data_IF_627506841195
#
_entry.id   IF_627506841195
#
_cell.length_a   1.000
_cell.length_b   1.000
_cell.length_c   1.000
_cell.angle_alpha   90.00
_cell.angle_beta   90.00
_cell.angle_gamma   90.00
#
_symmetry.space_group_name_H-M   'P 1'
#
loop_
_entity.id
_entity.type
_entity.pdbx_description
1 polymer ?
#
# COMPACT_ATOMS: atom_id res chain seq x y z
N UNK A 1 43.75 -6.59 6.38
CA UNK A 1 43.41 -7.75 5.33
C UNK A 1 41.90 -7.92 5.74
N UNK A 2 41.12 -7.96 4.83
CA UNK A 2 39.55 -8.04 4.87
C UNK A 2 39.80 -9.56 4.10
N UNK A 3 39.01 -10.46 5.42
CA UNK A 3 38.73 -11.97 4.88
C UNK A 3 37.54 -11.77 5.50
N UNK A 4 36.89 -12.06 4.29
CA UNK A 4 34.92 -12.77 4.39
C UNK A 4 35.00 -14.06 4.58
N UNK A 5 34.39 -14.47 5.39
CA UNK A 5 33.92 -15.88 5.28
C UNK A 5 32.64 -16.06 5.77
N UNK A 6 31.92 -16.26 4.45
CA UNK A 6 30.57 -16.92 4.34
C UNK A 6 30.30 -18.77 5.05
N UNK A 7 29.69 -18.63 5.85
CA UNK A 7 28.90 -19.96 6.44
C UNK A 7 28.07 -20.04 5.57
N UNK A 8 27.74 -20.93 4.72
CA UNK A 8 27.21 -21.98 3.94
C UNK A 8 26.83 -23.26 5.04
N UNK A 9 25.31 -22.98 5.97
CA UNK A 9 25.09 -24.09 6.09
C UNK A 9 24.02 -24.48 5.35
N UNK A 10 24.25 -26.17 5.21
CA UNK A 10 24.26 -27.55 4.59
C UNK A 10 22.78 -28.19 5.93
N UNK A 11 21.88 -28.39 4.95
CA UNK A 11 20.61 -28.43 4.04
C UNK A 11 20.23 -29.76 6.04
N UNK A 12 19.06 -29.80 6.36
CA UNK A 12 18.24 -31.34 6.72
C UNK A 12 16.96 -30.88 6.02
N UNK A 13 16.74 -31.80 4.93
CA UNK A 13 15.00 -32.23 4.30
C UNK A 13 14.24 -33.52 5.04
N UNK A 14 13.82 -32.99 6.39
CA UNK A 14 12.59 -33.37 6.58
C UNK A 14 11.36 -33.81 5.94
N UNK A 15 11.14 -34.65 5.43
CA UNK A 15 9.94 -34.71 4.32
C UNK A 15 9.08 -35.15 5.68
N UNK A 16 8.09 -34.26 6.36
CA UNK A 16 6.76 -35.31 6.56
C UNK A 16 5.45 -34.51 6.42
N UNK A 17 4.30 -35.15 5.85
CA UNK A 17 3.34 -34.35 5.97
C UNK A 17 2.26 -33.46 5.01
N UNK A 18 2.01 -33.93 3.98
CA UNK A 18 1.48 -33.11 2.84
C UNK A 18 -0.25 -33.51 3.55
N UNK A 19 -0.46 -32.62 4.62
CA UNK A 19 -2.35 -32.36 4.62
C UNK A 19 -2.74 -31.58 3.72
N UNK A 20 -3.60 -32.09 2.63
CA UNK A 20 -4.77 -31.39 1.29
C UNK A 20 -5.66 -30.79 2.30
N UNK A 21 -5.50 -29.46 2.40
CA UNK A 21 -7.09 -28.83 2.93
C UNK A 21 -7.31 -28.08 2.04
N UNK A 22 -8.53 -28.42 0.77
CA UNK A 22 -9.00 -27.81 0.12
C UNK A 22 -9.50 -26.79 0.54
N UNK A 23 -8.58 -25.78 0.08
CA UNK A 23 -9.44 -24.11 0.21
C UNK A 23 -9.75 -23.94 -1.12
N UNK A 24 -11.42 -24.04 -0.66
CA UNK A 24 -12.14 -23.60 -1.78
C UNK A 24 -11.68 -21.93 -2.60
N UNK A 25 -11.88 -22.53 -3.79
CA UNK A 25 -11.06 -21.53 -4.47
C UNK A 25 -12.73 -20.44 -5.07
N UNK A 26 -12.78 -19.42 -4.13
CA UNK A 26 -13.90 -18.54 -4.45
C UNK A 26 -13.53 -16.99 -4.64
N UNK A 27 -13.25 -17.34 -6.24
CA UNK A 27 -12.70 -15.93 -7.16
C UNK A 27 -13.69 -15.78 -7.88
N UNK A 28 -15.02 -15.38 -7.47
CA UNK A 28 -16.08 -14.02 -8.32
C UNK A 28 -15.27 -12.64 -7.98
N UNK A 29 -14.57 -12.32 -8.49
CA UNK A 29 -13.50 -11.07 -8.57
C UNK A 29 -13.79 -10.22 -10.07
N UNK A 30 -15.18 -10.25 -10.46
CA UNK A 30 -15.43 -8.76 -11.20
C UNK A 30 -16.69 -8.31 -10.38
N UNK A 31 -16.18 -6.92 -10.07
CA UNK A 31 -16.70 -5.64 -9.50
C UNK A 31 -16.11 -4.78 -8.39
N UNK A 32 -14.85 -5.08 -7.88
CA UNK A 32 -14.42 -4.60 -6.57
C UNK A 32 -13.01 -3.87 -6.59
N UNK A 33 -12.99 -3.59 -8.45
CA UNK A 33 -11.65 -2.84 -8.89
C UNK A 33 -12.07 -0.98 -8.59
N UNK A 34 -13.52 -0.84 -8.52
CA UNK A 34 -14.01 0.52 -8.60
C UNK A 34 -13.07 1.49 -7.29
N UNK A 35 -13.96 0.82 -6.23
CA UNK A 35 -13.33 1.50 -4.79
C UNK A 35 -11.81 1.75 -4.60
N UNK A 36 -11.46 0.31 -4.98
CA UNK A 36 -9.85 0.22 -4.34
C UNK A 36 -8.70 1.42 -4.91
N UNK A 37 -9.04 1.72 -6.21
CA UNK A 37 -8.53 2.86 -7.13
C UNK A 37 -8.44 4.57 -6.37
N UNK A 38 -10.04 4.75 -5.61
CA UNK A 38 -10.13 6.38 -5.19
C UNK A 38 -8.82 6.23 -3.75
N UNK A 39 -8.80 4.98 -2.92
CA UNK A 39 -8.02 5.06 -2.08
C UNK A 39 -6.75 5.04 -2.31
N UNK A 40 -6.48 5.09 -3.69
CA UNK A 40 -4.47 5.74 -4.17
C UNK A 40 -4.53 6.82 -4.85
N UNK A 41 -5.20 7.40 -4.82
CA UNK A 41 -5.32 8.94 -5.10
C UNK A 41 -4.08 9.80 -4.78
N UNK A 42 -3.52 10.59 -4.72
CA UNK A 42 -2.84 11.60 -3.99
C UNK A 42 -3.74 12.17 -3.21
N UNK A 43 -3.46 12.66 -2.28
CA UNK A 43 -4.62 13.81 -1.83
C UNK A 43 -4.20 14.90 -2.31
N UNK A 44 -3.34 15.58 -2.51
CA UNK A 44 -3.12 16.71 -2.81
C UNK A 44 -3.83 16.79 -4.33
N UNK A 45 -4.18 15.70 -5.32
CA UNK A 45 -5.11 15.47 -6.63
C UNK A 45 -6.13 15.48 -5.91
N UNK A 46 -7.16 15.03 -5.02
CA UNK A 46 -7.92 14.95 -4.00
C UNK A 46 -8.63 16.50 -3.82
N UNK A 47 -7.63 17.10 -3.05
CA UNK A 47 -8.38 18.67 -3.05
C UNK A 47 -7.74 19.90 -3.83
N UNK A 48 -7.42 19.33 -5.26
CA UNK A 48 -6.55 20.42 -6.00
C UNK A 48 -8.44 20.94 -6.42
N UNK A 49 -8.43 22.35 -6.68
CA UNK A 49 -9.20 23.40 -7.25
C UNK A 49 -10.37 23.45 -6.24
N UNK A 50 -10.19 22.84 -4.96
CA UNK A 50 -11.77 23.43 -3.55
C UNK A 50 -11.20 24.97 -3.22
N UNK A 51 -11.79 25.47 -2.74
CA UNK A 51 -11.40 26.93 -2.43
C UNK A 51 -11.50 26.27 -0.99
N UNK A 52 -10.22 26.84 -0.10
CA UNK A 52 -10.21 26.69 0.98
C UNK A 52 -9.39 27.48 1.42
N UNK A 53 -10.11 27.48 2.64
CA UNK A 53 -9.54 28.94 3.86
C UNK A 53 -8.14 28.57 4.53
N UNK A 54 -7.64 29.65 4.17
CA UNK A 54 -6.06 29.88 4.82
C UNK A 54 -5.51 28.61 6.44
N UNK A 55 -7.13 28.69 6.42
CA UNK A 55 -7.00 27.72 7.77
C UNK A 55 -6.80 26.19 7.76
N UNK A 56 -7.77 26.12 7.16
CA UNK A 56 -8.05 24.83 6.50
C UNK A 56 -6.87 24.49 5.55
N UNK A 57 -6.01 25.09 4.97
CA UNK A 57 -5.04 24.91 4.36
C UNK A 57 -3.94 24.55 4.82
N UNK A 58 -3.51 25.21 6.20
CA UNK A 58 -2.52 25.52 7.11
C UNK A 58 -2.70 23.74 7.98
N UNK A 59 -3.85 23.74 8.50
CA UNK A 59 -4.27 22.53 8.81
C UNK A 59 -4.02 21.26 7.78
N UNK A 60 -4.43 21.08 6.63
CA UNK A 60 -4.10 20.09 5.85
C UNK A 60 -2.42 20.05 5.69
N UNK A 61 -2.05 21.32 5.23
CA UNK A 61 -0.67 21.14 5.09
C UNK A 61 0.67 20.34 6.45
N UNK A 62 -0.02 20.41 7.88
CA UNK A 62 0.46 20.01 8.88
C UNK A 62 -0.05 18.45 8.82
N UNK A 63 -0.98 18.08 8.28
CA UNK A 63 -1.32 16.83 8.71
C UNK A 63 -0.66 15.73 7.70
N UNK A 64 -0.49 16.86 5.98
CA UNK A 64 0.30 16.30 4.93
C UNK A 64 1.89 15.98 5.95
N UNK A 65 2.49 16.65 5.88
CA UNK A 65 3.59 16.87 6.47
C UNK A 65 3.97 15.54 7.76
N UNK A 66 2.80 15.70 8.76
CA UNK A 66 3.30 14.43 10.03
C UNK A 66 2.66 12.76 8.89
N UNK A 67 1.78 12.95 8.41
CA UNK A 67 1.69 11.61 7.56
C UNK A 67 3.21 11.45 6.48
N UNK A 68 3.97 12.19 5.50
CA UNK A 68 4.97 11.83 5.34
C UNK A 68 6.08 11.19 6.29
N UNK A 69 6.21 12.16 6.92
CA UNK A 69 6.85 11.42 8.17
C UNK A 69 6.91 9.92 8.72
N UNK A 70 5.63 9.72 8.74
CA UNK A 70 5.43 8.71 9.26
C UNK A 70 5.70 7.59 8.57
N UNK A 71 5.25 7.96 6.80
CA UNK A 71 5.75 7.22 6.08
C UNK A 71 7.01 6.88 5.34
N UNK A 72 7.89 7.83 5.73
CA UNK A 72 9.27 7.41 5.70
C UNK A 72 9.88 7.13 6.46
N UNK A 73 9.40 7.23 7.99
CA UNK A 73 9.95 5.97 9.23
C UNK A 73 9.49 4.59 8.64
N UNK A 74 8.51 3.98 7.65
CA UNK A 74 7.87 2.91 7.31
C UNK A 74 8.19 2.32 6.24
N UNK A 75 8.97 3.13 5.41
CA UNK A 75 9.70 2.92 4.28
C UNK A 75 10.88 2.11 3.72
N UNK A 76 10.61 0.90 4.58
CA UNK A 76 11.70 -0.07 4.40
C UNK A 76 11.40 -0.64 2.20
N UNK A 77 10.84 -0.22 2.21
CA UNK A 77 10.81 -0.70 0.53
C UNK A 77 11.77 -1.18 -0.70
N UNK A 78 12.53 -0.32 -0.05
CA UNK A 78 14.38 0.02 -1.09
C UNK A 78 14.50 -1.70 -0.86
N UNK A 79 14.83 -2.06 0.40
CA UNK A 79 15.68 -3.00 0.98
C UNK A 79 14.53 -4.57 0.90
N UNK A 80 13.38 -4.30 1.11
CA UNK A 80 12.24 -5.28 0.78
C UNK A 80 12.47 -6.01 -1.08
N UNK A 81 12.85 -4.58 -1.91
CA UNK A 81 12.96 -5.10 -2.80
C UNK A 81 14.12 -5.72 -3.02
N UNK A 82 15.45 -5.47 -2.73
CA UNK A 82 16.28 -6.26 -3.23
C UNK A 82 16.81 -7.59 -2.02
N UNK A 83 16.07 -7.81 -1.25
CA UNK A 83 15.74 -9.17 -0.73
C UNK A 83 14.90 -10.30 -1.73
N UNK A 84 14.02 -9.46 -1.96
CA UNK A 84 13.04 -9.89 -3.14
C UNK A 84 13.90 -10.41 -4.34
N UNK A 85 14.72 -9.68 -5.03
CA UNK A 85 15.47 -10.18 -6.40
C UNK A 85 16.78 -11.01 -6.31
N UNK A 86 17.65 -11.04 -4.67
CA UNK A 86 18.21 -12.04 -4.21
C UNK A 86 17.33 -13.73 -4.35
N UNK A 87 16.29 -13.43 -3.51
CA UNK A 87 15.37 -14.79 -3.50
C UNK A 87 15.07 -14.92 -5.21
N UNK A 88 14.78 -14.51 -6.03
CA UNK A 88 15.00 -14.64 -7.49
C UNK A 88 15.61 -14.99 -8.04
N UNK A 89 17.15 -14.73 -7.54
CA UNK A 89 17.93 -15.17 -8.09
C UNK A 89 18.71 -15.93 -7.84
N UNK A 90 18.75 -16.92 -6.56
CA UNK A 90 19.04 -17.82 -5.96
C UNK A 90 18.95 -19.09 -6.77
N UNK A 91 19.98 -20.11 -6.75
CA UNK A 91 20.49 -20.96 -7.10
C UNK A 91 18.84 -22.18 -7.13
N UNK A 92 18.18 -22.01 -5.61
CA UNK A 92 17.26 -23.04 -4.96
C UNK A 92 16.42 -21.77 -4.66
N UNK A 93 15.15 -21.52 -4.51
CA UNK A 93 14.08 -21.25 -4.73
C UNK A 93 13.77 -21.58 -3.15
N UNK A 94 14.27 -20.39 -1.99
CA UNK A 94 14.00 -20.53 -0.43
C UNK A 94 12.93 -19.91 -0.15
N UNK A 95 11.68 -20.74 -0.21
CA UNK A 95 10.10 -20.93 -0.06
C UNK A 95 10.09 -20.02 1.55
N UNK A 96 10.54 -20.94 2.18
CA UNK A 96 10.24 -20.22 3.86
C UNK A 96 10.89 -18.63 4.12
N UNK A 97 11.86 -18.37 3.61
CA UNK A 97 12.34 -17.03 3.44
C UNK A 97 11.18 -16.18 2.46
N UNK A 98 11.11 -16.63 1.28
CA UNK A 98 10.01 -15.83 0.59
C UNK A 98 8.50 -15.48 0.84
N UNK A 99 7.78 -16.46 2.16
CA UNK A 99 7.03 -16.56 2.62
C UNK A 99 7.32 -15.38 4.13
N UNK A 100 8.15 -14.94 4.90
CA UNK A 100 8.49 -14.37 5.92
C UNK A 100 8.76 -13.05 5.13
N UNK A 101 9.23 -12.89 3.99
CA UNK A 101 9.35 -11.70 3.37
C UNK A 101 7.82 -10.70 2.92
N UNK A 102 7.40 -11.82 2.30
CA UNK A 102 5.84 -11.23 1.74
C UNK A 102 4.95 -11.19 3.42
N UNK A 103 5.18 -11.71 4.64
CA UNK A 103 4.19 -11.45 5.90
C UNK A 103 4.87 -10.17 6.26
N UNK A 104 6.01 -9.56 6.50
CA UNK A 104 6.55 -8.46 6.38
C UNK A 104 6.28 -7.23 5.95
N UNK A 105 5.99 -7.76 4.61
CA UNK A 105 5.41 -6.72 3.28
C UNK A 105 3.78 -6.34 3.75
N UNK A 106 3.50 -7.79 4.12
CA UNK A 106 1.81 -7.34 4.42
C UNK A 106 1.81 -6.56 5.82
N UNK A 107 1.96 -6.55 6.65
CA UNK A 107 2.16 -5.69 7.76
C UNK A 107 2.47 -4.37 7.66
N UNK A 108 3.53 -4.06 6.94
CA UNK A 108 4.17 -2.67 6.42
C UNK A 108 2.77 -1.92 5.37
N UNK A 109 1.97 -2.73 4.44
CA UNK A 109 1.53 -2.11 3.80
C UNK A 109 0.05 -1.79 4.71
N UNK A 110 -0.56 -2.98 5.15
CA UNK A 110 -1.73 -2.84 6.35
C UNK A 110 -1.22 -1.18 7.18
N UNK A 111 0.06 -0.63 7.60
CA UNK A 111 0.22 0.17 8.07
C UNK A 111 -0.10 1.37 7.48
N UNK A 112 0.56 1.28 6.16
CA UNK A 112 0.67 2.43 5.46
C UNK A 112 -0.69 3.17 4.75
N UNK A 113 -1.23 1.76 4.63
CA UNK A 113 -3.31 1.94 4.40
C UNK A 113 -3.59 2.56 5.48
N UNK A 114 -3.79 2.09 6.73
CA UNK A 114 -4.50 2.54 7.54
C UNK A 114 -4.13 3.88 7.55
N UNK A 115 -2.94 4.28 7.96
CA UNK A 115 -2.42 5.42 8.21
C UNK A 115 -2.95 6.60 6.90
N UNK A 116 -3.17 5.97 5.64
CA UNK A 116 -3.53 6.93 4.84
C UNK A 116 -5.01 7.49 4.79
N UNK A 117 -5.83 6.44 5.52
CA UNK A 117 -7.27 6.44 5.44
C UNK A 117 -7.36 7.13 6.79
N UNK A 118 -6.87 6.63 8.03
CA UNK A 118 -7.00 8.30 9.29
C UNK A 118 -6.45 9.53 8.75
N UNK A 119 -5.41 9.70 7.61
CA UNK A 119 -5.40 11.16 6.78
C UNK A 119 -6.61 11.97 6.09
N UNK A 120 -7.06 10.94 5.47
CA UNK A 120 -8.45 10.81 4.55
C UNK A 120 -9.43 11.54 5.12
N UNK A 121 -9.70 10.52 6.56
CA UNK A 121 -10.48 10.97 7.32
C UNK A 121 -10.80 11.97 7.88
N UNK A 122 -9.07 12.60 8.62
CA UNK A 122 -9.17 13.88 9.24
C UNK A 122 -9.22 15.32 8.09
N UNK A 123 -8.96 14.87 7.16
CA UNK A 123 -8.83 16.45 5.88
C UNK A 123 -10.34 16.21 5.94
N UNK A 124 -11.45 15.56 5.62
CA UNK A 124 -12.65 15.54 5.24
C UNK A 124 -13.36 16.11 6.38
N UNK A 125 -13.03 15.83 7.58
CA UNK A 125 -13.39 16.57 8.58
C UNK A 125 -13.14 17.74 9.03
N UNK A 126 -12.14 18.05 8.12
CA UNK A 126 -11.89 20.10 7.87
C UNK A 126 -12.44 20.67 6.67
N UNK A 127 -13.52 20.21 6.40
CA UNK A 127 -14.19 20.78 4.84
C UNK A 127 -15.58 20.88 5.52
N UNK A 128 -15.86 21.94 4.88
CA UNK A 128 -17.28 21.93 4.80
C UNK A 128 -18.53 21.41 3.89
N UNK A 129 -19.52 21.20 4.36
CA UNK A 129 -20.97 20.31 3.72
C UNK A 129 -20.59 20.65 1.84
N UNK A 130 -20.86 21.73 1.56
CA UNK A 130 -20.32 22.29 0.20
C UNK A 130 -19.13 21.57 -0.47
N UNK A 131 -18.01 21.76 0.39
CA UNK A 131 -16.64 21.24 -0.30
C UNK A 131 -16.88 19.89 -0.43
N UNK A 132 -17.35 19.06 0.72
CA UNK A 132 -17.26 17.57 0.65
C UNK A 132 -17.92 17.19 -0.79
N UNK A 133 -18.75 17.85 -1.36
CA UNK A 133 -20.35 17.68 -1.98
C UNK A 133 -19.41 17.78 -3.45
N UNK A 134 -18.78 19.07 -3.38
CA UNK A 134 -17.58 19.10 -4.79
C UNK A 134 -16.70 18.11 -4.76
N UNK A 135 -16.29 17.46 -3.69
CA UNK A 135 -15.22 16.51 -3.74
C UNK A 135 -16.17 15.04 -4.35
N UNK A 136 -17.18 15.09 -4.04
CA UNK A 136 -17.94 13.77 -4.29
C UNK A 136 -18.24 14.00 -6.09
N UNK A 137 -18.46 14.99 -6.16
CA UNK A 137 -18.85 15.64 -8.05
C UNK A 137 -17.43 14.72 -8.70
N UNK A 138 -16.71 15.49 -8.18
CA UNK A 138 -15.17 15.30 -8.79
C UNK A 138 -14.59 14.10 -8.62
N UNK A 139 -14.88 13.63 -7.83
CA UNK A 139 -14.82 11.61 -7.45
C UNK A 139 -15.50 11.17 -8.78
N UNK A 140 -16.90 11.34 -8.80
CA UNK A 140 -17.72 10.44 -9.68
C UNK A 140 -16.96 10.77 -11.21
N UNK A 141 -16.94 11.82 -11.61
CA UNK A 141 -16.05 12.83 -12.77
C UNK A 141 -15.11 11.79 -12.95
N UNK A 142 -14.16 11.83 -12.32
CA UNK A 142 -12.62 11.43 -12.16
C UNK A 142 -12.92 9.33 -12.64
N UNK A 143 -13.95 8.64 -12.11
CA UNK A 143 -14.50 7.46 -12.38
C UNK A 143 -14.92 7.10 -13.67
N UNK A 144 -16.19 8.11 -14.19
CA UNK A 144 -16.29 8.10 -15.35
C UNK A 144 -15.36 8.33 -16.46
N UNK A 145 -14.43 9.41 -16.51
CA UNK A 145 -12.74 9.25 -17.45
C UNK A 145 -12.25 8.05 -17.30
N UNK A 146 -11.90 7.49 -15.86
CA UNK A 146 -11.32 5.79 -16.20
C UNK A 146 -11.85 5.23 -17.19
N UNK A 147 -12.84 5.15 -16.57
CA UNK A 147 -13.87 4.15 -17.63
C UNK A 147 -13.81 3.83 -19.12
N UNK A 148 -13.75 5.16 -19.41
CA UNK A 148 -14.01 5.54 -20.70
C UNK A 148 -12.41 5.24 -21.52
N UNK A 149 -11.27 5.38 -20.16
CA UNK A 149 -10.17 5.14 -20.80
C UNK A 149 -9.90 3.78 -21.06
N UNK A 150 -10.41 3.17 -19.95
CA UNK A 150 -9.94 1.86 -20.24
C UNK A 150 -10.78 0.72 -20.86
N UNK A 151 -11.71 1.24 -22.02
CA UNK A 151 -12.86 0.93 -22.52
C UNK A 151 -12.50 0.81 -24.15
#
# INVERSE_FOLDING_TARGET
MKVSKLIFVLGVITASGLSTVAIADGHKADGRHEERHMQQMPMQRMLAGLELTDSQQAQIKQLMQQHRQVRRATDEKGETRRQMRELLAAEQFDETAARLLLEQQQQQVLTQRLAGLKLQHQILQLLTEEQRQQLGEKRAKWQQKKLRHNS
#
